data_IF_155974455041
#
_entry.id   IF_155974455041
#
_cell.length_a   1.000
_cell.length_b   1.000
_cell.length_c   1.000
_cell.angle_alpha   90.00
_cell.angle_beta   90.00
_cell.angle_gamma   90.00
#
_symmetry.space_group_name_H-M   'P 1'
#
loop_
_entity.id
_entity.type
_entity.pdbx_description
1 polymer ?
#
# COMPACT_ATOMS: atom_id res chain seq x y z
N UNK A 1 -2.67 -5.54 0.54
CA UNK A 1 -2.93 -6.73 1.50
C UNK A 1 -3.13 -8.07 0.65
N UNK A 2 -2.47 -8.94 0.21
CA UNK A 2 -1.56 -9.97 -0.56
C UNK A 2 -3.11 -10.92 0.20
N UNK A 3 -4.01 -10.68 0.48
CA UNK A 3 -5.03 -11.61 1.22
C UNK A 3 -4.67 -12.83 1.98
N UNK A 4 -3.39 -12.75 2.69
CA UNK A 4 -2.99 -13.44 3.83
C UNK A 4 -3.49 -13.71 4.85
N UNK A 5 -4.52 -12.84 5.16
CA UNK A 5 -5.42 -13.33 6.59
C UNK A 5 -6.86 -12.17 6.26
N UNK A 6 -6.48 -11.40 5.29
CA UNK A 6 -8.28 -10.38 4.59
C UNK A 6 -8.73 -12.01 3.30
N UNK A 7 -10.28 -11.38 3.25
CA UNK A 7 -10.67 -12.21 2.29
C UNK A 7 -11.46 -11.53 1.29
N UNK A 8 -11.68 -11.42 0.02
CA UNK A 8 -11.80 -10.80 -1.28
C UNK A 8 -13.61 -11.20 -1.29
N UNK A 9 -14.48 -12.17 -0.66
CA UNK A 9 -16.05 -11.89 -0.46
C UNK A 9 -16.30 -10.76 0.39
N UNK A 10 -14.93 -10.11 1.72
CA UNK A 10 -15.97 -9.06 2.32
C UNK A 10 -15.97 -8.03 1.34
N UNK A 11 -15.41 -7.99 0.62
CA UNK A 11 -15.97 -6.74 -0.52
C UNK A 11 -17.00 -6.93 -1.59
N UNK A 12 -17.12 -7.66 -1.80
CA UNK A 12 -18.43 -8.39 -2.84
C UNK A 12 -19.86 -7.45 -2.23
N UNK A 13 -20.19 -7.74 -0.92
CA UNK A 13 -21.34 -5.95 -0.85
C UNK A 13 -21.18 -4.57 -1.40
N UNK A 14 -19.94 -4.24 -1.43
CA UNK A 14 -19.70 -2.90 -2.13
C UNK A 14 -19.61 -2.18 -3.61
N UNK A 15 -19.75 -3.76 -4.22
CA UNK A 15 -20.09 -3.90 -5.60
C UNK A 15 -19.25 -3.06 -6.74
N UNK A 16 -19.77 -2.14 -7.57
CA UNK A 16 -18.58 -1.20 -8.80
C UNK A 16 -18.25 -0.09 -7.88
N UNK A 17 -18.33 -0.13 -6.27
CA UNK A 17 -17.95 0.89 -5.80
C UNK A 17 -16.79 0.81 -5.26
N UNK A 18 -15.87 -0.58 -5.06
CA UNK A 18 -14.77 -1.15 -5.16
C UNK A 18 -14.12 -1.57 -6.09
N UNK A 19 -12.86 -1.17 -6.58
CA UNK A 19 -11.57 -1.48 -7.29
C UNK A 19 -10.69 -2.70 -6.50
N UNK A 20 -10.55 -3.83 -6.99
CA UNK A 20 -9.23 -4.53 -6.23
C UNK A 20 -8.43 -4.53 -7.29
N UNK A 21 -7.52 -3.93 -7.05
CA UNK A 21 -5.63 -4.09 -7.77
C UNK A 21 -4.73 -4.31 -7.28
N UNK A 22 -4.72 -6.11 -7.56
CA UNK A 22 -3.37 -7.07 -7.36
C UNK A 22 -1.97 -6.20 -7.83
N UNK A 23 -1.08 -5.90 -6.97
CA UNK A 23 0.06 -5.00 -7.61
C UNK A 23 0.97 -4.84 -5.82
N UNK A 24 2.82 -4.78 -6.17
CA UNK A 24 3.20 -4.79 -5.10
C UNK A 24 3.52 -2.69 -4.73
N UNK A 25 3.76 -2.72 -3.79
CA UNK A 25 4.08 -1.23 -3.39
C UNK A 25 5.38 -1.19 -3.72
N UNK A 26 6.27 -2.43 -3.98
CA UNK A 26 7.57 -2.19 -4.43
C UNK A 26 7.64 -1.35 -5.72
N UNK A 27 6.76 -2.00 -6.87
CA UNK A 27 7.14 -1.51 -8.36
C UNK A 27 5.90 -0.34 -7.86
N UNK A 28 6.92 0.48 -8.34
CA UNK A 28 6.67 2.19 -8.70
C UNK A 28 5.54 2.20 -10.18
N UNK A 29 6.06 1.28 -10.96
CA UNK A 29 4.88 1.53 -12.14
C UNK A 29 3.57 1.12 -11.77
N UNK A 30 3.64 0.05 -11.30
CA UNK A 30 2.43 -0.09 -10.64
C UNK A 30 1.47 0.84 -9.92
N UNK A 31 2.88 1.22 -8.72
CA UNK A 31 2.07 2.61 -7.82
C UNK A 31 1.03 3.71 -9.25
N UNK A 32 2.29 4.18 -10.05
CA UNK A 32 1.93 5.56 -10.64
C UNK A 32 0.47 4.88 -11.31
N UNK A 33 0.30 3.73 -11.61
CA UNK A 33 -1.11 3.11 -12.20
C UNK A 33 -2.00 3.50 -11.30
N UNK A 34 -1.99 2.75 -10.17
CA UNK A 34 -3.01 3.01 -9.23
C UNK A 34 -3.25 4.15 -8.20
N UNK A 35 -2.19 5.23 -8.49
CA UNK A 35 -2.60 6.55 -7.76
C UNK A 35 -3.06 7.15 -8.94
N UNK A 36 -3.34 6.81 -10.39
CA UNK A 36 -3.73 7.80 -11.27
C UNK A 36 -4.96 8.50 -11.11
N UNK A 37 -5.44 9.25 -10.82
CA UNK A 37 -6.81 10.01 -10.70
C UNK A 37 -7.70 9.95 -9.30
N UNK A 38 -6.83 9.59 -8.25
CA UNK A 38 -7.40 10.02 -7.13
C UNK A 38 -6.72 10.92 -6.11
N UNK A 39 -8.21 11.36 -5.49
CA UNK A 39 -7.80 12.13 -4.26
C UNK A 39 -7.12 12.21 -2.93
N UNK A 40 -7.24 10.78 -2.51
CA UNK A 40 -6.82 10.70 -1.23
C UNK A 40 -5.81 9.23 -1.42
N UNK A 41 -4.94 8.84 -0.75
CA UNK A 41 -4.46 8.05 -0.55
C UNK A 41 -4.30 7.58 0.72
N UNK A 42 -4.76 6.77 1.28
CA UNK A 42 -4.68 6.11 2.70
C UNK A 42 -3.62 4.98 3.01
N UNK A 43 -2.30 4.99 3.16
CA UNK A 43 -1.48 3.74 3.25
C UNK A 43 -1.38 3.09 4.17
N UNK A 44 -2.09 1.80 4.21
CA UNK A 44 -2.28 0.64 5.26
C UNK A 44 -1.25 -0.36 4.99
N UNK A 45 0.21 -0.54 3.70
CA UNK A 45 0.68 -1.65 3.52
C UNK A 45 1.33 -1.44 4.60
N UNK A 46 1.99 -2.70 5.01
CA UNK A 46 2.96 -3.06 6.23
C UNK A 46 3.20 -4.22 6.07
N UNK A 47 4.83 -4.69 6.48
CA UNK A 47 5.00 -5.79 6.71
C UNK A 47 5.18 -5.82 7.87
N UNK A 48 4.65 -6.98 8.93
CA UNK A 48 4.56 -7.07 10.40
C UNK A 48 6.41 -7.39 10.76
N UNK A 49 6.77 -6.14 11.62
CA UNK A 49 8.27 -5.96 12.58
C UNK A 49 8.86 -7.16 12.66
N UNK A 50 7.81 -8.13 13.32
CA UNK A 50 8.65 -9.21 13.76
C UNK A 50 9.45 -10.19 12.80
N UNK A 51 8.87 -10.00 11.39
CA UNK A 51 9.70 -10.67 10.09
C UNK A 51 11.26 -10.03 9.84
N UNK A 52 11.23 -8.98 10.57
CA UNK A 52 12.55 -8.61 10.85
C UNK A 52 14.09 -8.94 11.59
N UNK A 53 13.54 -9.68 12.12
CA UNK A 53 14.28 -10.77 13.05
C UNK A 53 15.10 -11.49 12.07
N UNK A 54 14.64 -12.38 11.24
CA UNK A 54 15.11 -12.86 9.97
C UNK A 54 15.33 -12.43 8.58
N UNK A 55 14.59 -11.90 8.46
CA UNK A 55 14.46 -11.13 7.22
C UNK A 55 14.37 -9.49 7.11
N UNK A 56 15.14 -8.97 7.81
CA UNK A 56 15.29 -7.22 7.95
C UNK A 56 15.18 -6.25 6.24
N UNK A 57 16.09 -7.01 5.65
CA UNK A 57 15.91 -6.42 3.98
C UNK A 57 14.31 -6.75 3.26
N UNK A 58 13.66 -7.59 3.59
CA UNK A 58 12.50 -7.80 3.10
C UNK A 58 11.01 -6.71 3.59
N UNK A 59 11.34 -6.61 5.22
CA UNK A 59 10.77 -5.70 5.99
C UNK A 59 11.49 -3.99 5.47
N UNK A 60 12.58 -3.83 5.11
CA UNK A 60 13.08 -2.65 4.85
C UNK A 60 12.38 -2.02 3.24
N UNK A 61 12.29 -3.26 2.42
CA UNK A 61 11.88 -2.72 1.10
C UNK A 61 10.19 -2.90 0.94
N UNK A 62 9.41 -3.34 1.68
CA UNK A 62 8.28 -3.40 2.16
C UNK A 62 7.70 -1.65 3.07
N UNK A 63 8.59 -1.45 4.20
CA UNK A 63 7.91 -0.26 5.08
C UNK A 63 8.34 0.73 4.72
N UNK A 64 9.82 0.60 4.17
CA UNK A 64 10.61 1.88 3.77
C UNK A 64 10.24 2.02 2.19
N UNK A 65 11.01 1.21 1.50
CA UNK A 65 10.93 1.37 0.10
C UNK A 65 10.01 1.78 -0.54
N UNK A 66 8.85 0.76 -0.57
CA UNK A 66 7.46 0.43 -0.94
C UNK A 66 6.43 1.68 -0.57
N UNK A 67 7.02 2.37 0.74
CA UNK A 67 5.99 3.68 1.55
C UNK A 67 6.67 4.62 0.75
N UNK A 68 7.73 4.43 0.07
CA UNK A 68 8.19 6.12 -0.63
C UNK A 68 7.86 6.09 -2.22
N UNK A 69 7.68 4.40 -2.61
CA UNK A 69 7.31 4.24 -4.22
C UNK A 69 5.75 5.26 -4.09
N UNK A 70 4.86 4.47 -3.00
CA UNK A 70 3.69 5.12 -3.06
C UNK A 70 3.68 6.71 -3.18
N UNK A 71 4.32 7.07 -2.11
CA UNK A 71 4.54 9.02 -2.32
C UNK A 71 5.14 8.95 -3.29
N UNK A 72 5.99 8.75 -4.13
CA UNK A 72 6.30 9.60 -5.70
C UNK A 72 5.18 9.42 -6.63
N UNK A 73 4.38 7.95 -6.42
CA UNK A 73 3.55 8.05 -7.31
C UNK A 73 1.95 9.28 -6.75
N UNK A 74 1.92 9.27 -5.64
CA UNK A 74 1.13 9.85 -5.71
C UNK A 74 1.20 11.62 -5.41
N UNK A 75 2.75 11.91 -5.28
CA UNK A 75 2.88 12.93 -5.54
C UNK A 75 2.87 13.87 -7.25
N UNK A 76 3.73 12.52 -7.79
CA UNK A 76 3.57 12.84 -9.10
C UNK A 76 2.14 12.88 -9.98
N UNK A 77 1.20 12.40 -9.42
CA UNK A 77 -0.23 12.29 -9.84
C UNK A 77 -0.92 13.31 -9.03
N UNK A 78 -0.57 14.29 -8.19
CA UNK A 78 -1.20 15.30 -7.61
C UNK A 78 -2.25 15.00 -6.58
N UNK A 79 -2.27 13.85 -6.20
CA UNK A 79 -3.66 13.55 -5.01
C UNK A 79 -2.67 14.51 -3.75
N UNK A 80 -4.25 14.80 -3.71
CA UNK A 80 -4.48 16.18 -2.93
C UNK A 80 -4.21 15.81 -1.84
N UNK A 81 -4.35 14.47 -0.81
CA UNK A 81 -3.84 13.98 0.33
C UNK A 81 -2.87 12.44 0.67
N UNK A 82 -2.47 12.37 1.20
CA UNK A 82 -1.95 11.44 2.13
C UNK A 82 -1.96 11.09 3.20
N UNK A 83 -2.59 10.05 3.57
CA UNK A 83 -2.47 9.32 5.18
C UNK A 83 -1.67 8.44 5.33
N UNK A 84 -0.79 8.00 6.07
CA UNK A 84 0.53 7.10 6.89
C UNK A 84 -0.42 6.84 7.86
N UNK A 85 -0.57 5.50 8.00
CA UNK A 85 -0.98 4.35 9.08
C UNK A 85 0.47 4.25 9.82
N UNK A 86 0.38 4.42 10.86
CA UNK A 86 1.59 3.92 11.98
C UNK A 86 1.41 3.63 13.10
N UNK A 87 2.23 2.44 13.53
CA UNK A 87 2.21 1.97 15.15
C UNK A 87 2.91 2.77 15.55
N UNK A 88 2.59 1.88 17.09
CA UNK A 88 3.90 2.73 18.23
C UNK A 88 5.68 2.05 17.80
N UNK A 89 5.49 1.46 17.44
CA UNK A 89 6.66 -0.09 17.14
C UNK A 89 7.31 0.56 16.05
N UNK A 90 6.21 1.50 15.09
CA UNK A 90 7.45 2.03 13.41
C UNK A 90 9.01 3.19 13.72
#
# INVERSE_FOLDING_TARGET
DDFSTGRRSHLAQHGENVEVVTADIRDLDAMMSATSGMDVVIHMAVACLRVSLNDPQYVHEVNATGTLQVWRAAAANGVSRTVYVSSSEA
#
